data_IF_351063209675
#
_entry.id   IF_351063209675
#
_cell.length_a   1.000
_cell.length_b   1.000
_cell.length_c   1.000
_cell.angle_alpha   90.00
_cell.angle_beta   90.00
_cell.angle_gamma   90.00
#
_symmetry.space_group_name_H-M   'P 1'
#
loop_
_entity.id
_entity.type
_entity.pdbx_description
1 polymer ?
#
# COMPACT_ATOMS: atom_id res chain seq x y z
N UNK A 1 1.91 -14.24 16.88
CA UNK A 1 0.75 -13.29 16.37
C UNK A 1 1.75 -13.00 14.93
N UNK A 2 0.74 -12.97 13.79
CA UNK A 2 1.37 -13.31 12.13
C UNK A 2 2.12 -12.02 12.36
N UNK A 3 2.57 -11.79 11.32
CA UNK A 3 3.22 -11.02 10.88
C UNK A 3 2.59 -9.94 10.14
N UNK A 4 2.56 -8.53 9.95
CA UNK A 4 1.81 -7.84 9.35
C UNK A 4 2.00 -7.54 7.75
N UNK A 5 1.80 -7.58 6.81
CA UNK A 5 1.86 -7.54 5.01
C UNK A 5 1.99 -6.43 4.54
N UNK A 6 2.96 -5.93 4.05
CA UNK A 6 3.01 -4.43 3.67
C UNK A 6 3.20 -4.69 2.18
N UNK A 7 2.46 -3.85 1.45
CA UNK A 7 2.90 -3.41 -0.07
C UNK A 7 3.00 -2.17 -0.10
N UNK A 8 4.49 -1.98 -0.96
CA UNK A 8 5.17 -0.90 -1.77
C UNK A 8 4.50 -0.82 -3.09
N UNK A 9 3.95 0.41 -3.21
CA UNK A 9 2.84 0.42 -4.59
C UNK A 9 3.93 1.37 -5.43
N UNK A 10 4.74 2.22 -5.13
CA UNK A 10 4.95 3.21 -5.56
C UNK A 10 6.88 3.05 -5.72
N UNK A 11 7.82 3.55 -6.15
CA UNK A 11 8.63 3.79 -6.29
C UNK A 11 8.79 4.96 -5.01
N UNK A 12 10.11 4.53 -4.39
CA UNK A 12 10.38 5.24 -2.73
C UNK A 12 11.96 4.27 -2.85
N UNK A 13 12.20 5.44 -1.85
CA UNK A 13 13.94 4.86 -0.85
C UNK A 13 14.09 3.34 -0.71
N UNK A 14 14.69 2.98 -0.99
CA UNK A 14 14.78 1.40 -0.51
C UNK A 14 14.97 1.37 1.31
N UNK A 15 15.27 2.08 1.76
CA UNK A 15 15.11 2.32 3.20
C UNK A 15 13.67 2.14 3.61
N UNK A 16 12.61 2.78 3.15
CA UNK A 16 11.02 2.56 3.05
C UNK A 16 11.06 0.65 3.19
N UNK A 17 11.41 -0.03 2.71
CA UNK A 17 11.24 -1.25 2.57
C UNK A 17 11.89 -2.09 4.05
N UNK A 18 13.45 -1.62 4.47
CA UNK A 18 14.10 -2.31 5.41
C UNK A 18 13.66 -1.69 6.76
N UNK A 19 13.44 -0.39 6.98
CA UNK A 19 12.18 0.07 7.90
C UNK A 19 11.16 -0.89 8.58
N UNK A 20 10.28 -1.17 7.50
CA UNK A 20 9.42 -1.89 7.73
C UNK A 20 9.29 -3.25 8.23
N UNK A 21 10.47 -3.86 7.17
CA UNK A 21 11.64 -5.51 7.93
C UNK A 21 11.68 -5.43 9.19
N UNK A 22 12.36 -4.24 9.64
CA UNK A 22 12.84 -3.86 10.86
C UNK A 22 12.32 -4.12 12.07
N UNK A 23 11.10 -3.70 11.87
CA UNK A 23 9.86 -3.27 12.57
C UNK A 23 9.02 -4.40 12.60
N UNK A 24 9.67 -5.37 11.89
CA UNK A 24 8.98 -6.70 11.64
C UNK A 24 7.25 -6.98 10.77
N UNK A 25 7.36 -6.62 9.86
CA UNK A 25 6.60 -6.37 8.84
C UNK A 25 6.54 -7.17 7.52
N UNK A 26 6.59 -8.26 6.78
CA UNK A 26 7.04 -8.97 5.85
C UNK A 26 6.39 -7.46 4.41
N UNK A 27 7.34 -7.63 3.75
CA UNK A 27 6.97 -6.04 2.73
C UNK A 27 7.59 -6.61 1.10
N UNK A 28 5.88 -6.29 0.41
CA UNK A 28 6.48 -6.54 -0.93
C UNK A 28 6.68 -5.58 -1.37
N UNK A 29 7.99 -5.39 -2.49
CA UNK A 29 7.93 -3.75 -3.38
C UNK A 29 7.65 -4.04 -4.77
N UNK A 30 6.23 -3.83 -5.38
CA UNK A 30 5.80 -4.40 -6.24
C UNK A 30 5.20 -2.57 -6.77
N UNK A 31 6.13 -2.26 -7.89
CA UNK A 31 5.89 -0.97 -8.43
C UNK A 31 5.58 -0.74 -9.94
N UNK A 32 4.38 0.07 -10.12
CA UNK A 32 4.06 0.27 -11.65
C UNK A 32 2.85 -1.16 -11.99
N UNK A 33 2.18 -1.33 -10.90
CA UNK A 33 1.24 -2.30 -11.25
C UNK A 33 -0.15 -1.63 -11.59
N UNK A 34 -0.77 -1.92 -12.49
CA UNK A 34 -2.15 -1.58 -13.29
C UNK A 34 -3.34 -1.66 -11.74
N UNK A 35 -4.30 -0.54 -12.23
CA UNK A 35 -4.92 -0.71 -10.68
C UNK A 35 -5.70 -1.69 -10.92
N UNK A 36 -6.24 -2.62 -11.84
CA UNK A 36 -6.52 -4.40 -12.04
C UNK A 36 -5.66 -5.46 -10.99
N UNK A 37 -4.35 -4.67 -11.46
CA UNK A 37 -3.40 -6.12 -10.87
C UNK A 37 -3.17 -6.14 -9.15
N UNK A 38 -3.13 -4.60 -8.60
CA UNK A 38 -3.47 -4.33 -7.90
C UNK A 38 -4.79 -4.42 -6.55
N UNK A 39 -5.69 -4.21 -6.96
CA UNK A 39 -7.17 -5.09 -6.82
C UNK A 39 -6.53 -6.20 -6.74
N UNK A 40 -6.78 -7.01 -7.54
CA UNK A 40 -6.36 -8.53 -7.51
C UNK A 40 -5.81 -9.36 -6.24
N UNK A 41 -4.77 -8.40 -5.87
CA UNK A 41 -3.90 -9.07 -4.49
C UNK A 41 -3.82 -8.22 -3.59
N UNK A 42 -4.47 -6.51 -3.25
CA UNK A 42 -4.38 -5.75 -2.41
C UNK A 42 -5.37 -6.47 -0.77
N UNK A 43 -6.16 -7.21 -1.28
CA UNK A 43 -6.74 -7.94 -0.02
C UNK A 43 -5.68 -8.84 0.88
N UNK A 44 -4.96 -9.33 -0.15
CA UNK A 44 -3.66 -9.84 0.53
C UNK A 44 -2.58 -9.32 2.15
N UNK A 45 -2.72 -8.12 1.69
CA UNK A 45 -2.12 -7.20 2.99
C UNK A 45 -3.02 -6.00 4.05
N UNK A 46 -1.88 -5.58 4.68
CA UNK A 46 -1.99 -5.34 6.09
C UNK A 46 -1.86 -3.80 6.48
N UNK A 47 -1.72 -3.34 5.22
CA UNK A 47 -0.77 -2.44 4.86
C UNK A 47 -0.44 -2.06 3.52
N UNK A 48 -0.63 -0.34 3.07
CA UNK A 48 -0.57 -0.01 1.69
C UNK A 48 0.53 1.26 1.92
N UNK A 49 1.65 1.41 1.17
CA UNK A 49 2.38 2.94 0.90
C UNK A 49 2.61 2.77 -0.76
N UNK A 50 2.28 4.04 -0.70
CA UNK A 50 2.37 4.96 -1.79
C UNK A 50 2.96 5.78 -2.09
N UNK A 51 3.22 6.59 -2.87
CA UNK A 51 3.47 8.15 -3.77
C UNK A 51 2.98 8.87 -4.39
N UNK A 52 3.19 9.07 -5.76
CA UNK A 52 1.87 9.95 -6.29
C UNK A 52 1.64 8.99 -8.04
N UNK A 53 2.24 8.00 -8.09
CA UNK A 53 2.10 6.99 -9.40
C UNK A 53 0.37 6.00 -8.70
N UNK A 54 0.69 5.18 -7.66
CA UNK A 54 -0.70 4.76 -7.36
C UNK A 54 -2.07 5.58 -6.93
N UNK A 55 -3.16 5.87 -7.91
CA UNK A 55 -4.19 6.14 -6.74
C UNK A 55 -5.28 5.01 -6.29
N UNK A 56 -5.60 5.53 -4.88
CA UNK A 56 -6.39 4.37 -4.13
C UNK A 56 -7.49 4.79 -4.25
N UNK A 57 -8.46 4.06 -5.33
CA UNK A 57 -10.24 4.43 -5.54
C UNK A 57 -10.52 3.86 -4.60
N UNK A 58 -11.93 3.74 -4.77
CA UNK A 58 -13.27 3.26 -3.71
C UNK A 58 -13.04 1.69 -4.45
N UNK A 59 -12.75 1.50 -5.34
CA UNK A 59 -12.61 0.00 -5.96
C UNK A 59 -11.09 -0.76 -5.68
N UNK A 60 -10.27 -0.30 -4.73
CA UNK A 60 -8.93 -0.43 -4.22
C UNK A 60 -9.16 -0.72 -3.19
N UNK A 61 -10.12 0.07 -2.29
CA UNK A 61 -10.61 -0.07 -0.95
C UNK A 61 -11.70 -1.24 -0.38
N UNK A 62 -12.12 -1.06 -1.53
CA UNK A 62 -13.44 -2.41 -1.99
C UNK A 62 -12.95 -3.68 -1.48
N UNK A 63 -11.63 -4.11 -2.44
CA UNK A 63 -11.11 -4.87 -2.62
C UNK A 63 -9.64 -5.40 -1.46
N UNK A 64 -9.28 -4.38 -1.25
CA UNK A 64 -8.11 -4.53 0.12
C UNK A 64 -8.84 -5.22 1.12
N UNK A 65 -9.54 -6.19 1.56
CA UNK A 65 -10.48 -6.86 2.60
C UNK A 65 -9.43 -6.78 3.78
N UNK A 66 -8.64 -6.86 4.26
CA UNK A 66 -7.59 -7.07 5.15
C UNK A 66 -7.06 -5.60 5.69
N UNK A 67 -6.73 -4.78 4.46
CA UNK A 67 -6.18 -3.98 4.75
C UNK A 67 -6.35 -3.04 5.69
N UNK A 68 -5.38 -2.15 6.88
CA UNK A 68 -5.87 -1.33 7.99
C UNK A 68 -5.10 -0.16 7.78
N UNK A 69 -4.28 0.24 7.33
CA UNK A 69 -3.78 1.82 7.03
C UNK A 69 -3.29 2.02 5.40
N UNK A 70 -3.49 3.14 4.89
CA UNK A 70 -2.78 4.03 3.91
C UNK A 70 -1.62 4.83 4.25
N UNK A 71 -0.64 4.66 3.87
CA UNK A 71 0.41 5.45 3.85
C UNK A 71 1.14 6.22 2.70
N UNK A 72 1.02 7.21 2.97
CA UNK A 72 1.42 8.14 1.54
C UNK A 72 2.71 8.75 1.83
N UNK A 73 3.99 8.45 1.11
CA UNK A 73 5.10 9.08 0.94
C UNK A 73 5.13 10.50 0.37
N UNK A 74 4.74 11.55 0.69
CA UNK A 74 5.15 13.00 0.40
C UNK A 74 4.14 13.73 1.29
N UNK A 75 3.61 15.14 0.82
CA UNK A 75 2.81 16.08 1.02
C UNK A 75 1.58 16.07 0.55
N UNK A 76 0.10 15.89 1.42
CA UNK A 76 -0.56 15.22 1.15
C UNK A 76 -1.07 13.87 0.71
N UNK A 77 -2.82 13.92 0.23
CA UNK A 77 -3.39 12.75 0.07
C UNK A 77 -3.96 12.77 -0.80
N UNK A 78 -4.17 13.68 -1.92
CA UNK A 78 -5.18 14.24 -3.01
C UNK A 78 -5.01 12.63 -3.82
N UNK A 79 -4.21 11.28 -3.70
CA UNK A 79 -4.27 10.18 -4.69
C UNK A 79 -4.95 9.60 -3.78
N UNK A 80 -5.56 9.47 -2.66
CA UNK A 80 -6.24 8.54 -1.90
C UNK A 80 -7.91 9.12 -1.73
N UNK A 81 -8.75 8.40 -1.90
CA UNK A 81 -10.02 8.43 -1.66
C UNK A 81 -10.37 8.52 0.26
N UNK A 82 -10.30 9.76 0.66
CA UNK A 82 -9.99 10.02 1.94
C UNK A 82 -11.57 9.83 2.55
N UNK A 83 -12.52 10.37 1.76
CA UNK A 83 -13.72 9.87 2.64
C UNK A 83 -14.37 8.47 2.73
N UNK A 84 -14.17 7.74 1.35
CA UNK A 84 -14.16 6.15 1.59
C UNK A 84 -13.40 5.32 2.35
N UNK A 85 -11.62 5.93 2.58
CA UNK A 85 -10.99 4.50 3.27
C UNK A 85 -11.29 4.96 4.89
#
# INVERSE_FOLDING_TARGET
MTKPKVLISDKMDPNAAKIFEERGCDVDVITGETPEELIARIGEYDGLAIRSSTKVTQAIIDAATNLKVIGRAGIGVDNVDIPYA
#
